data_IF_249360537270
#
_entry.id   IF_249360537270
#
_cell.length_a   1.000
_cell.length_b   1.000
_cell.length_c   1.000
_cell.angle_alpha   90.00
_cell.angle_beta   90.00
_cell.angle_gamma   90.00
#
_symmetry.space_group_name_H-M   'P 1'
#
loop_
_entity.id
_entity.type
_entity.pdbx_description
1 polymer ?
#
# COMPACT_ATOMS: atom_id res chain seq x y z
N UNK A 1 1.03 -27.16 12.49
CA UNK A 1 -0.24 -26.39 12.58
C UNK A 1 -0.48 -25.44 13.10
N UNK A 2 0.37 -24.40 12.71
CA UNK A 2 0.13 -23.15 13.49
C UNK A 2 -1.09 -23.39 14.09
N UNK A 3 -1.39 -22.19 15.55
CA UNK A 3 -2.20 -22.04 16.20
C UNK A 3 -3.02 -20.50 15.88
N UNK A 4 -4.48 -20.98 16.27
CA UNK A 4 -5.18 -19.56 15.67
C UNK A 4 -4.95 -18.25 16.11
N UNK A 5 -3.90 -17.94 17.17
CA UNK A 5 -3.36 -16.91 17.94
C UNK A 5 -2.23 -16.50 17.08
N UNK A 6 -1.41 -17.90 16.75
CA UNK A 6 -0.08 -17.15 15.83
C UNK A 6 -0.42 -16.60 14.52
N UNK A 7 -1.36 -17.21 13.79
CA UNK A 7 -2.00 -16.86 12.82
C UNK A 7 -2.72 -15.12 12.60
N UNK A 8 -3.08 -14.95 13.86
CA UNK A 8 -3.48 -13.35 14.35
C UNK A 8 -2.78 -12.71 14.25
N UNK A 9 -1.53 -12.75 14.98
CA UNK A 9 -0.62 -12.24 15.30
C UNK A 9 0.43 -11.87 13.91
N UNK A 10 0.92 -13.26 13.00
CA UNK A 10 1.07 -12.62 12.04
C UNK A 10 0.44 -12.08 11.28
N UNK A 11 -0.84 -12.06 11.10
CA UNK A 11 -1.38 -10.92 10.08
C UNK A 11 -1.42 -9.39 10.61
N UNK A 12 -1.40 -9.26 12.21
CA UNK A 12 -1.13 -8.07 12.50
C UNK A 12 0.52 -7.23 12.09
N UNK A 13 1.49 -8.05 12.27
CA UNK A 13 2.44 -7.67 12.21
C UNK A 13 2.10 -7.76 10.06
N UNK A 14 1.65 -8.07 9.00
CA UNK A 14 1.92 -8.04 7.91
C UNK A 14 1.02 -7.20 7.50
N UNK A 15 -0.04 -6.67 8.25
CA UNK A 15 -1.01 -5.35 7.90
C UNK A 15 0.01 -4.31 8.77
N UNK A 16 0.75 -4.65 9.77
CA UNK A 16 1.50 -3.24 9.94
C UNK A 16 2.70 -2.59 9.18
N UNK A 17 3.75 -3.50 8.60
CA UNK A 17 4.16 -4.14 7.78
C UNK A 17 3.62 -3.11 5.86
N UNK A 18 2.56 -3.93 5.53
CA UNK A 18 1.96 -3.22 4.20
C UNK A 18 2.06 -1.92 4.28
N UNK A 19 1.16 -1.22 5.51
CA UNK A 19 0.40 -0.01 5.93
C UNK A 19 1.56 1.08 5.74
N UNK A 20 2.80 0.85 6.51
CA UNK A 20 3.84 1.74 6.27
C UNK A 20 4.94 1.45 5.12
N UNK A 21 4.48 0.52 4.07
CA UNK A 21 5.21 0.23 2.92
C UNK A 21 4.71 1.33 1.49
N UNK A 22 3.24 1.04 1.67
CA UNK A 22 2.26 1.91 0.89
C UNK A 22 2.05 3.02 1.16
N UNK A 23 2.33 3.48 2.54
CA UNK A 23 1.98 5.42 3.17
C UNK A 23 3.99 5.44 2.23
N UNK A 24 4.41 4.90 2.25
CA UNK A 24 6.34 5.15 1.98
C UNK A 24 6.27 5.22 0.85
N UNK A 25 5.46 4.40 0.10
CA UNK A 25 5.27 5.20 -1.28
C UNK A 25 4.78 6.33 -1.84
N UNK A 26 3.71 6.61 -1.25
CA UNK A 26 3.25 7.82 -1.48
C UNK A 26 4.51 9.14 -1.12
N UNK A 27 4.87 9.15 0.01
CA UNK A 27 5.37 9.74 0.51
C UNK A 27 6.95 10.22 -0.31
N UNK A 28 7.04 8.97 -0.79
CA UNK A 28 8.19 8.92 -2.13
C UNK A 28 8.22 9.80 -3.09
N UNK A 29 6.81 9.79 -3.65
CA UNK A 29 5.99 10.32 -4.67
C UNK A 29 6.16 11.59 -4.36
N UNK A 30 5.76 12.15 -3.07
CA UNK A 30 5.76 14.20 -2.37
C UNK A 30 6.90 14.05 -2.14
N UNK A 31 8.01 13.49 -2.02
CA UNK A 31 9.64 14.00 -1.97
C UNK A 31 9.72 14.62 -3.33
N UNK A 32 9.38 13.55 -4.34
CA UNK A 32 10.25 14.07 -5.98
C UNK A 32 9.78 15.79 -6.11
N UNK A 33 8.41 15.66 -5.57
CA UNK A 33 8.29 17.53 -5.25
C UNK A 33 8.51 17.97 -4.96
N UNK A 34 9.39 17.97 -3.73
CA UNK A 34 9.69 18.57 -2.65
C UNK A 34 11.40 19.17 -3.59
N UNK A 35 12.14 18.01 -4.21
CA UNK A 35 13.08 18.06 -4.90
C UNK A 35 12.76 18.92 -6.46
N UNK A 36 11.32 19.15 -7.08
CA UNK A 36 11.37 19.84 -8.38
C UNK A 36 11.62 21.05 -7.50
N UNK A 37 10.63 21.25 -6.48
CA UNK A 37 10.66 23.00 -5.95
C UNK A 37 11.99 23.61 -5.44
N UNK A 38 12.30 22.69 -4.74
CA UNK A 38 14.69 22.87 -4.45
C UNK A 38 15.16 23.60 -5.74
N UNK A 39 14.79 22.86 -6.77
CA UNK A 39 15.65 22.95 -8.66
C UNK A 39 14.84 24.05 -9.25
N UNK A 40 13.97 24.67 -8.37
CA UNK A 40 12.99 25.83 -9.25
C UNK A 40 12.23 25.59 -10.52
N UNK A 41 12.45 24.16 -10.07
CA UNK A 41 11.25 23.40 -11.54
C UNK A 41 9.91 23.80 -11.26
N UNK A 42 9.27 23.80 -9.94
CA UNK A 42 8.01 23.96 -9.42
C UNK A 42 7.33 25.13 -8.43
N UNK A 43 6.81 26.48 -8.37
CA UNK A 43 6.72 27.20 -7.57
C UNK A 43 6.09 26.81 -6.14
N UNK A 44 6.57 27.45 -5.30
CA UNK A 44 5.78 27.00 -3.33
C UNK A 44 4.39 26.79 -3.60
N UNK A 45 3.87 27.86 -4.36
CA UNK A 45 1.87 27.37 -4.67
C UNK A 45 1.97 26.21 -5.12
N UNK A 46 2.41 25.61 -6.03
CA UNK A 46 2.18 24.72 -6.66
C UNK A 46 2.62 23.30 -6.14
N UNK A 47 3.88 23.63 -5.23
CA UNK A 47 4.55 22.30 -3.94
C UNK A 47 3.18 22.45 -2.89
N UNK A 48 2.54 23.07 -2.83
CA UNK A 48 1.50 23.70 -2.18
C UNK A 48 0.10 22.65 -2.51
N UNK A 49 -0.32 23.20 -3.42
CA UNK A 49 -1.21 21.90 -4.70
C UNK A 49 -0.93 21.08 -3.90
N UNK A 50 0.41 20.10 -4.70
CA UNK A 50 0.40 18.52 -4.45
C UNK A 50 0.46 18.44 -2.72
N UNK A 51 1.08 18.97 -1.96
CA UNK A 51 0.79 18.50 -0.30
C UNK A 51 -0.30 18.35 0.13
N UNK A 52 -1.69 19.25 -0.41
CA UNK A 52 -3.21 19.21 -0.32
C UNK A 52 -3.42 18.31 -1.24
N UNK A 53 -3.30 17.25 -2.03
CA UNK A 53 -3.66 16.85 -2.92
C UNK A 53 -3.28 15.70 -2.47
N UNK A 54 -2.13 15.38 -1.75
CA UNK A 54 -1.36 13.99 -0.90
C UNK A 54 -2.27 14.04 0.34
N UNK A 55 -1.75 15.31 0.96
CA UNK A 55 -2.84 15.03 2.01
C UNK A 55 -4.93 14.58 1.97
N UNK A 56 -5.32 15.49 1.09
CA UNK A 56 -6.93 14.65 1.14
C UNK A 56 -7.06 13.63 0.48
N UNK A 57 -6.49 13.98 -0.43
CA UNK A 57 -6.03 11.77 -1.65
C UNK A 57 -5.77 10.96 -1.27
N UNK A 58 -4.33 11.08 -1.79
CA UNK A 58 -3.61 9.74 -0.99
C UNK A 58 -3.45 9.21 0.15
N UNK A 59 -2.82 9.91 1.06
CA UNK A 59 -2.95 9.62 2.85
C UNK A 59 -4.66 9.27 2.94
N UNK A 60 -5.28 9.86 2.58
CA UNK A 60 -6.66 9.48 3.15
C UNK A 60 -7.43 8.08 2.46
N UNK A 61 -7.36 7.89 0.86
CA UNK A 61 -7.17 6.45 0.33
C UNK A 61 -6.47 5.40 1.10
N UNK A 62 -5.37 5.75 1.51
CA UNK A 62 -4.52 4.45 2.66
C UNK A 62 -5.39 4.46 3.74
N UNK A 63 -5.10 5.17 4.65
CA UNK A 63 -6.13 5.67 6.20
C UNK A 63 -7.10 4.75 5.77
N UNK A 64 -8.45 5.17 5.00
CA UNK A 64 -9.34 4.43 4.51
C UNK A 64 -9.40 2.90 4.00
N UNK A 65 -8.77 2.55 3.48
CA UNK A 65 -8.24 1.24 3.48
C UNK A 65 -8.61 0.10 4.28
N UNK A 66 -7.04 0.87 4.77
CA UNK A 66 -6.92 -0.18 6.47
C UNK A 66 -7.70 0.04 7.70
N UNK A 67 -8.81 0.96 7.49
CA UNK A 67 -9.92 1.16 8.15
C UNK A 67 -10.67 0.56 8.11
N UNK A 68 -11.26 0.06 7.35
CA UNK A 68 -12.02 -0.94 6.07
C UNK A 68 -12.07 -2.34 6.38
N UNK A 69 -11.17 -2.42 5.57
CA UNK A 69 -10.68 -3.87 5.11
C UNK A 69 -10.43 -4.62 6.69
N UNK A 70 -10.63 -6.02 6.57
CA UNK A 70 -9.91 -7.17 7.73
C UNK A 70 -8.47 -7.87 7.49
N UNK A 71 -7.79 -8.11 8.26
CA UNK A 71 -6.39 -7.92 8.14
C UNK A 71 -5.90 -9.32 7.24
N UNK A 72 -6.89 -10.00 7.27
CA UNK A 72 -6.83 -11.41 5.66
C UNK A 72 -6.96 -10.67 4.56
N UNK A 73 -7.97 -10.03 4.42
CA UNK A 73 -8.10 -9.08 3.25
C UNK A 73 -7.04 -7.82 2.65
N UNK A 74 -6.44 -7.79 3.96
CA UNK A 74 -5.36 -6.42 4.03
C UNK A 74 -3.77 -7.27 3.33
N UNK A 75 -3.45 -8.59 4.26
CA UNK A 75 -2.37 -8.92 3.68
C UNK A 75 -2.72 -9.69 2.69
N UNK A 76 -4.03 -10.51 1.68
CA UNK A 76 -4.18 -10.78 0.72
C UNK A 76 -3.82 -9.47 -0.55
N UNK A 77 -4.95 -8.61 -0.08
CA UNK A 77 -4.13 -7.41 -1.14
C UNK A 77 -2.77 -7.13 -1.53
N UNK A 78 -2.00 -6.69 -0.17
CA UNK A 78 -0.47 -6.52 0.24
C UNK A 78 0.07 -7.34 -0.78
N UNK A 79 0.03 -8.69 -0.59
CA UNK A 79 0.04 -9.91 -1.36
C UNK A 79 -0.22 -9.69 -3.36
N UNK A 80 -1.06 -9.24 -3.21
CA UNK A 80 -1.76 -9.39 -4.46
C UNK A 80 -1.40 -8.61 -5.65
N UNK A 81 -1.28 -6.99 -4.87
CA UNK A 81 -0.30 -5.92 -5.15
C UNK A 81 0.99 -5.61 -5.30
N UNK A 82 1.47 -6.23 -4.24
CA UNK A 82 2.95 -6.78 -4.50
C UNK A 82 3.84 -5.47 -3.33
N UNK A 83 3.03 -5.22 -2.71
CA UNK A 83 3.90 -4.35 -1.26
C UNK A 83 4.25 -5.54 0.16
N UNK A 84 3.98 -6.92 0.06
CA UNK A 84 4.51 -7.83 0.68
C UNK A 84 4.72 -8.98 -0.38
N UNK A 85 6.18 -9.12 -0.23
CA UNK A 85 6.74 -10.66 -1.41
C UNK A 85 6.36 -11.65 -0.59
N UNK A 86 5.75 -13.01 -1.54
CA UNK A 86 5.49 -14.16 -0.81
C UNK A 86 5.74 -14.67 0.49
N UNK A 87 7.68 -14.91 -0.14
CA UNK A 87 8.47 -15.54 0.85
C UNK A 87 8.60 -14.58 2.67
N UNK A 88 7.56 -13.71 2.77
CA UNK A 88 7.56 -12.83 3.61
C UNK A 88 6.70 -13.56 4.69
N UNK A 89 5.58 -14.11 4.32
CA UNK A 89 4.10 -14.62 4.61
C UNK A 89 4.09 -16.30 4.60
N UNK A 90 3.94 -16.95 5.56
CA UNK A 90 3.75 -18.37 6.34
C UNK A 90 3.17 -18.93 4.52
N UNK A 91 3.32 -19.94 4.36
CA UNK A 91 2.99 -21.00 3.70
C UNK A 91 1.49 -20.87 3.94
N UNK A 92 1.04 -21.52 5.11
CA UNK A 92 -0.23 -21.83 5.60
C UNK A 92 -0.81 -20.51 5.16
N UNK A 93 -0.59 -18.96 5.50
CA UNK A 93 -1.63 -18.13 5.25
C UNK A 93 -1.20 -18.11 3.89
N UNK A 94 -0.72 -17.76 3.17
CA UNK A 94 -0.76 -17.99 1.65
C UNK A 94 -1.50 -19.12 1.19
N UNK A 95 -1.70 -20.25 1.67
CA UNK A 95 -2.50 -20.53 0.94
C UNK A 95 -4.12 -20.58 1.47
N UNK A 96 -4.21 -20.22 2.48
CA UNK A 96 -5.22 -19.87 3.03
C UNK A 96 -6.07 -18.40 2.33
N UNK A 97 -5.15 -17.55 1.88
CA UNK A 97 -5.83 -16.45 1.25
C UNK A 97 -5.48 -16.51 -0.20
N UNK A 98 -5.31 -18.01 -0.98
CA UNK A 98 -4.95 -18.22 -2.11
C UNK A 98 -5.80 -17.16 -3.46
N UNK A 99 -7.04 -17.49 -3.23
CA UNK A 99 -8.58 -16.83 -3.52
C UNK A 99 -8.58 -15.28 -3.70
N UNK A 100 -8.64 -14.68 -2.93
CA UNK A 100 -8.30 -13.49 -2.39
C UNK A 100 -6.84 -12.73 -2.99
N UNK A 101 -5.34 -13.40 -2.85
CA UNK A 101 -4.38 -12.81 -3.14
C UNK A 101 -4.83 -12.65 -4.83
N UNK A 102 -5.26 -14.11 -5.50
CA UNK A 102 -5.57 -14.37 -7.27
C UNK A 102 -6.24 -12.96 -7.13
N UNK A 103 -7.20 -12.39 -6.67
CA UNK A 103 -8.36 -11.52 -7.37
C UNK A 103 -7.50 -10.01 -7.15
N UNK A 104 -7.45 -10.08 -5.88
CA UNK A 104 -6.44 -8.63 -6.14
C UNK A 104 -5.42 -8.60 -7.01
N UNK A 105 -4.78 -9.42 -7.62
CA UNK A 105 -3.39 -9.44 -8.51
C UNK A 105 -3.91 -9.13 -9.90
N UNK A 106 -5.60 -10.03 -10.25
CA UNK A 106 -6.16 -9.68 -11.34
C UNK A 106 -6.45 -8.10 -11.71
N UNK A 107 -7.67 -7.78 -10.26
CA UNK A 107 -8.25 -6.45 -10.19
C UNK A 107 -7.02 -5.26 -10.28
N UNK A 108 -6.18 -5.24 -8.98
CA UNK A 108 -5.34 -4.15 -8.85
C UNK A 108 -3.95 -4.11 -9.13
N UNK A 109 -3.76 -4.32 -10.35
CA UNK A 109 -2.01 -5.05 -11.09
C UNK A 109 -1.13 -3.39 -10.79
N UNK A 110 -0.69 -3.06 -10.04
CA UNK A 110 0.86 -2.35 -9.41
C UNK A 110 1.31 -1.81 -11.14
N UNK A 111 0.90 -0.79 -11.85
CA UNK A 111 2.00 -0.49 -12.76
C UNK A 111 3.23 -0.14 -12.49
N UNK A 112 4.35 -0.85 -12.92
CA UNK A 112 5.72 -0.81 -12.09
C UNK A 112 6.35 1.10 -12.67
N UNK A 113 5.90 1.32 -13.43
CA UNK A 113 5.85 2.38 -13.82
C UNK A 113 5.51 3.58 -13.52
N UNK A 114 3.87 3.23 -13.31
CA UNK A 114 3.36 4.08 -12.25
C UNK A 114 2.68 3.50 -11.46
N UNK A 115 3.13 3.53 -9.88
CA UNK A 115 2.60 2.25 -9.06
C UNK A 115 0.99 3.27 -8.31
N UNK A 116 1.20 4.31 -8.74
CA UNK A 116 -0.18 4.92 -8.35
C UNK A 116 -1.45 4.95 -9.33
N UNK A 117 -1.22 4.49 -10.65
CA UNK A 117 -1.69 4.75 -11.83
C UNK A 117 -3.44 4.20 -11.34
N UNK A 118 -3.64 3.22 -10.84
CA UNK A 118 -4.97 2.60 -10.46
C UNK A 118 -5.00 2.69 -9.18
N UNK A 119 -4.19 3.49 -7.92
CA UNK A 119 -5.02 4.32 -6.90
C UNK A 119 -5.61 5.48 -7.09
N UNK A 120 -5.36 5.57 -8.47
CA UNK A 120 -6.07 7.53 -8.90
C UNK A 120 -7.43 7.79 -9.19
N UNK A 121 -8.31 6.01 -9.21
CA UNK A 121 -9.60 6.13 -9.04
C UNK A 121 -10.82 5.83 -8.09
#
# INVERSE_FOLDING_TARGET
>A
MPHAKEIRAELRELVDTAHDRELGLYLSHLETHFTEWRNGQIGAGELSDLIHEFHDGWARAVYKTYSILKPDQLVARALGIGLLRPDEVSEVLRQKLSDAIAYFREHYAIDENDPLSKLRT
#
